data_IF_668138795751
#
_entry.id   IF_668138795751
#
_cell.length_a   1.000
_cell.length_b   1.000
_cell.length_c   1.000
_cell.angle_alpha   90.00
_cell.angle_beta   90.00
_cell.angle_gamma   90.00
#
_symmetry.space_group_name_H-M   'P 1'
#
loop_
_entity.id
_entity.type
_entity.pdbx_description
1 polymer ?
#
# COMPACT_ATOMS: atom_id res chain seq x y z
N UNK A 1 -17.33 2.54 -0.73
CA UNK A 1 -16.99 1.88 -1.83
C UNK A 1 -17.36 1.84 -3.19
N UNK A 2 -19.22 2.18 -3.56
CA UNK A 2 -19.80 1.92 -5.05
C UNK A 2 -19.16 3.37 -5.94
N UNK A 3 -18.97 4.51 -4.88
CA UNK A 3 -18.29 5.57 -5.63
C UNK A 3 -17.07 5.82 -6.33
N UNK A 4 -16.53 5.32 -5.65
CA UNK A 4 -14.95 5.14 -5.66
C UNK A 4 -14.54 4.37 -6.92
N UNK A 5 -15.47 3.36 -6.77
CA UNK A 5 -15.18 1.80 -8.33
C UNK A 5 -15.34 2.62 -9.52
N UNK A 6 -17.04 3.78 -9.16
CA UNK A 6 -17.47 4.27 -10.34
C UNK A 6 -16.13 5.42 -10.79
N UNK A 7 -15.92 6.52 -9.88
CA UNK A 7 -14.67 6.97 -10.30
C UNK A 7 -13.90 6.79 -11.09
N UNK A 8 -13.21 5.84 -10.37
CA UNK A 8 -12.14 4.89 -11.12
C UNK A 8 -12.25 4.27 -12.26
N UNK A 9 -13.59 4.22 -12.72
CA UNK A 9 -13.83 3.15 -13.80
C UNK A 9 -13.51 4.64 -15.37
N UNK A 10 -14.58 5.71 -14.73
CA UNK A 10 -14.35 6.60 -15.80
C UNK A 10 -13.61 7.60 -15.87
N UNK A 11 -12.77 7.35 -15.13
CA UNK A 11 -11.03 7.88 -14.92
C UNK A 11 -10.14 6.70 -15.91
N UNK A 12 -10.58 5.92 -15.82
CA UNK A 12 -9.64 4.89 -16.78
C UNK A 12 -8.58 4.22 -15.87
N UNK A 13 -8.46 4.41 -14.51
CA UNK A 13 -7.70 4.04 -13.55
C UNK A 13 -8.08 2.77 -12.91
N UNK A 14 -8.90 1.97 -13.64
CA UNK A 14 -9.14 0.63 -12.53
C UNK A 14 -8.85 -0.45 -13.74
N UNK A 15 -7.81 -1.16 -13.20
CA UNK A 15 -7.35 -2.48 -13.94
C UNK A 15 -6.05 -3.09 -13.30
N UNK A 16 -6.00 -3.88 -12.59
CA UNK A 16 -4.42 -4.26 -11.64
C UNK A 16 -3.53 -4.73 -12.62
N UNK A 17 -4.29 -5.11 -13.49
CA UNK A 17 -3.48 -6.39 -15.14
C UNK A 17 -2.43 -5.10 -15.75
N UNK A 18 -3.57 -3.61 -15.85
CA UNK A 18 -2.99 -3.18 -16.52
C UNK A 18 -1.90 -1.70 -15.98
N UNK A 19 -1.93 -2.49 -14.41
CA UNK A 19 -0.77 -1.53 -12.90
C UNK A 19 -1.83 -0.59 -12.94
N UNK A 20 -2.75 -0.34 -12.61
CA UNK A 20 -4.17 0.44 -12.27
C UNK A 20 -4.37 -0.06 -10.90
N UNK A 21 -5.64 0.59 -10.28
CA UNK A 21 -6.15 0.03 -9.18
C UNK A 21 -6.89 -0.69 -8.96
N UNK A 22 -6.88 -2.13 -8.23
CA UNK A 22 -8.01 -2.52 -8.09
C UNK A 22 -9.08 -2.45 -6.92
N UNK A 23 -10.24 -3.10 -7.16
CA UNK A 23 -11.07 -2.91 -6.46
C UNK A 23 -11.05 -3.09 -4.93
N UNK A 24 -10.33 -4.11 -4.41
CA UNK A 24 -8.91 -4.47 -3.09
C UNK A 24 -8.14 -3.29 -2.92
N UNK A 25 -7.65 -2.59 -3.72
CA UNK A 25 -7.00 -1.29 -3.40
C UNK A 25 -7.59 0.03 -2.91
N UNK A 26 -8.49 0.02 -3.77
CA UNK A 26 -9.88 1.25 -3.13
C UNK A 26 -10.58 1.14 -2.41
N UNK A 27 -10.96 -0.51 -2.25
CA UNK A 27 -11.12 -0.60 -0.42
C UNK A 27 -10.33 -0.33 0.60
N UNK A 28 -9.11 -0.64 0.59
CA UNK A 28 -8.15 -0.65 1.94
C UNK A 28 -7.95 0.99 1.93
N UNK A 29 -8.18 1.63 0.73
CA UNK A 29 -7.34 2.80 0.81
C UNK A 29 -8.51 4.01 1.54
N UNK A 30 -9.91 3.40 1.32
CA UNK A 30 -11.22 4.05 1.77
C UNK A 30 -11.27 3.89 3.08
N UNK A 31 -11.06 2.45 3.31
CA UNK A 31 -10.94 2.00 4.79
C UNK A 31 -9.60 2.79 5.56
N UNK A 32 -8.71 3.43 5.04
CA UNK A 32 -7.91 3.81 6.54
C UNK A 32 -8.70 5.52 6.16
N UNK A 33 -9.02 5.83 5.52
CA UNK A 33 -9.92 6.90 5.70
C UNK A 33 -10.85 6.80 6.45
N UNK A 34 -11.61 5.74 6.63
CA UNK A 34 -12.96 5.88 7.83
C UNK A 34 -12.05 5.70 9.46
N UNK A 35 -10.80 4.84 9.17
CA UNK A 35 -10.50 4.75 10.59
C UNK A 35 -9.96 5.66 10.94
N UNK A 36 -8.90 6.41 9.73
CA UNK A 36 -8.13 8.06 10.42
C UNK A 36 -9.19 9.27 10.86
N UNK A 37 -10.88 9.14 10.01
CA UNK A 37 -11.38 10.31 10.12
C UNK A 37 -12.78 9.27 11.06
N UNK A 38 -12.79 9.06 12.68
CA UNK A 38 -13.96 8.74 13.02
C UNK A 38 -15.31 9.85 12.81
N UNK A 39 -14.91 10.34 12.89
CA UNK A 39 -16.03 11.65 13.15
C UNK A 39 -16.82 11.68 11.44
N UNK A 40 -16.55 11.39 10.69
CA UNK A 40 -16.85 11.43 9.32
C UNK A 40 -18.18 10.72 8.77
N UNK A 41 -19.47 11.46 9.48
CA UNK A 41 -20.37 11.10 9.21
C UNK A 41 -20.77 11.74 7.88
N UNK A 42 -21.04 12.01 6.97
CA UNK A 42 -21.00 12.26 5.23
C UNK A 42 -20.32 12.19 4.58
N UNK A 43 -20.56 11.22 3.42
CA UNK A 43 -20.01 10.80 2.10
C UNK A 43 -18.96 11.84 1.50
N UNK A 44 -20.03 12.59 1.58
CA UNK A 44 -19.08 13.75 0.98
C UNK A 44 -17.70 14.21 1.43
N UNK A 45 -17.95 14.70 2.39
CA UNK A 45 -16.92 14.59 3.82
C UNK A 45 -15.76 13.62 3.49
N UNK A 46 -15.99 12.05 3.56
CA UNK A 46 -14.93 10.87 3.28
C UNK A 46 -14.23 10.79 1.79
N UNK A 47 -15.30 11.48 0.77
CA UNK A 47 -14.28 11.82 -0.44
C UNK A 47 -13.72 13.01 -0.18
N UNK A 48 -13.96 14.09 0.10
CA UNK A 48 -12.49 15.46 0.03
C UNK A 48 -11.47 14.59 0.73
N UNK A 49 -11.47 13.69 1.87
CA UNK A 49 -10.37 13.85 2.94
C UNK A 49 -9.71 12.45 2.46
N UNK A 50 -10.47 12.17 1.37
CA UNK A 50 -9.26 10.18 0.26
C UNK A 50 -9.11 11.56 -0.75
N UNK A 51 -9.22 12.39 -1.35
CA UNK A 51 -8.35 12.97 -2.65
C UNK A 51 -7.02 13.82 -1.82
N UNK A 52 -7.58 14.40 -0.68
CA UNK A 52 -6.87 15.26 0.01
C UNK A 52 -5.42 14.43 0.98
N UNK A 53 -5.95 13.12 1.17
CA UNK A 53 -4.95 12.45 2.15
C UNK A 53 -3.97 11.67 0.89
N UNK A 54 -4.33 11.08 -0.23
CA UNK A 54 -3.72 10.28 -1.18
C UNK A 54 -2.97 11.10 -2.22
N UNK A 55 -3.06 13.13 -2.35
CA UNK A 55 -2.78 13.51 -2.99
C UNK A 55 -0.89 13.92 -2.64
N UNK A 56 -1.32 14.35 -0.54
CA UNK A 56 -0.30 14.46 -0.29
C UNK A 56 -0.04 13.10 -0.09
N UNK A 57 0.18 12.05 0.01
CA UNK A 57 1.09 10.89 0.19
C UNK A 57 2.02 10.46 -0.54
N UNK A 58 3.24 10.36 0.15
CA UNK A 58 4.60 10.14 -0.42
C UNK A 58 4.57 8.67 -0.51
N UNK A 59 3.73 8.42 -2.35
CA UNK A 59 3.56 7.25 -2.94
C UNK A 59 5.71 6.73 -3.05
N UNK A 60 5.85 5.46 -2.89
CA UNK A 60 6.84 4.93 -3.53
C UNK A 60 7.91 4.59 -1.86
N UNK A 61 7.37 5.78 -1.02
CA UNK A 61 8.64 5.82 0.47
C UNK A 61 7.31 5.04 1.15
N UNK A 62 6.72 5.41 1.51
CA UNK A 62 5.73 4.55 2.87
C UNK A 62 4.55 3.30 2.12
N UNK A 63 4.27 2.11 2.28
CA UNK A 63 3.36 1.21 2.40
C UNK A 63 2.25 2.02 3.08
N UNK A 64 0.77 1.28 2.36
CA UNK A 64 -0.40 1.98 2.92
C UNK A 64 -0.65 0.77 3.70
N UNK A 65 -0.79 1.02 5.00
CA UNK A 65 -1.61 -0.21 5.90
C UNK A 65 -2.99 0.16 6.94
N UNK A 66 -3.99 -0.62 6.85
CA UNK A 66 -5.16 -0.57 7.14
C UNK A 66 -5.16 -0.43 9.07
N UNK A 67 -3.87 -1.22 9.36
CA UNK A 67 -3.93 -1.59 10.86
C UNK A 67 -2.48 -1.32 10.97
N UNK A 68 -1.87 -0.65 12.16
CA UNK A 68 -0.67 -0.20 12.63
C UNK A 68 -0.24 -2.00 12.94
N UNK A 69 1.23 -2.36 12.49
CA UNK A 69 1.53 -3.92 12.65
C UNK A 69 1.21 -3.94 14.25
N UNK A 70 0.28 -4.54 14.59
CA UNK A 70 -0.19 -5.07 16.04
C UNK A 70 1.22 -6.25 16.09
N UNK A 71 2.35 -5.30 17.32
CA UNK A 71 3.62 -6.29 17.19
C UNK A 71 3.46 -8.15 17.06
N UNK A 72 3.24 -8.88 16.11
CA UNK A 72 2.90 -9.87 16.12
C UNK A 72 3.88 -10.76 17.09
N UNK A 73 5.18 -9.62 17.57
CA UNK A 73 6.18 -10.28 18.31
C UNK A 73 5.56 -10.80 19.56
N UNK A 74 4.52 -10.44 20.55
CA UNK A 74 3.90 -11.33 21.56
C UNK A 74 3.25 -12.54 21.06
N UNK A 75 2.93 -13.03 20.02
CA UNK A 75 2.26 -13.73 19.06
C UNK A 75 3.14 -14.87 18.86
N UNK A 76 4.13 -14.68 18.63
CA UNK A 76 5.32 -15.72 17.88
C UNK A 76 6.06 -16.51 19.06
N UNK A 77 5.84 -16.08 19.98
CA UNK A 77 7.39 -16.25 20.79
C UNK A 77 6.64 -17.99 21.71
N UNK A 78 5.29 -18.11 21.21
CA UNK A 78 5.17 -19.67 21.42
C UNK A 78 5.06 -20.94 20.72
N UNK A 79 5.22 -20.26 19.49
CA UNK A 79 4.94 -21.14 18.12
C UNK A 79 6.06 -21.32 17.22
N UNK A 80 6.94 -22.37 17.75
CA UNK A 80 8.32 -22.57 17.36
C UNK A 80 8.46 -23.42 15.90
N UNK A 81 7.50 -23.38 15.51
CA UNK A 81 7.50 -24.38 14.07
C UNK A 81 7.12 -24.29 12.78
N UNK A 82 6.56 -22.64 12.62
CA UNK A 82 6.03 -22.44 11.40
C UNK A 82 7.24 -21.48 10.63
N UNK A 83 7.68 -22.27 9.39
CA UNK A 83 8.39 -21.34 8.67
C UNK A 83 8.10 -20.10 8.66
N UNK A 84 8.98 -19.03 8.71
CA UNK A 84 8.90 -17.67 8.59
C UNK A 84 7.91 -16.82 7.62
N UNK A 85 6.67 -15.98 7.88
CA UNK A 85 6.07 -15.58 6.90
C UNK A 85 6.72 -14.81 5.90
N UNK A 86 6.21 -14.46 4.72
CA UNK A 86 7.01 -14.25 3.99
C UNK A 86 6.55 -12.13 4.38
N UNK A 87 6.89 -12.02 5.29
CA UNK A 87 6.84 -10.35 5.53
C UNK A 87 7.71 -9.30 4.86
N UNK A 88 6.89 -8.19 4.29
CA UNK A 88 7.19 -7.22 3.66
C UNK A 88 8.02 -6.15 3.89
N UNK A 89 9.52 -6.42 3.68
CA UNK A 89 10.11 -5.77 3.93
C UNK A 89 10.72 -4.81 3.15
N UNK A 90 10.85 -3.36 3.78
CA UNK A 90 11.78 -2.52 2.82
C UNK A 90 13.24 -2.92 3.16
N UNK A 91 13.74 -3.34 1.72
CA UNK A 91 15.21 -3.44 2.07
C UNK A 91 16.11 -1.95 2.43
N UNK A 92 15.78 -1.72 3.37
CA UNK A 92 16.54 -0.46 3.77
C UNK A 92 16.75 0.03 5.49
N UNK A 93 17.12 -1.50 5.83
CA UNK A 93 17.52 -1.04 7.18
C UNK A 93 19.22 -1.85 6.99
N UNK A 94 20.11 -1.13 6.71
CA UNK A 94 21.47 -1.01 7.47
C UNK A 94 22.23 -0.48 8.43
N UNK A 95 21.62 -0.83 9.84
CA UNK A 95 22.66 -1.41 11.03
C UNK A 95 21.78 -2.30 11.90
N UNK A 96 22.65 -3.53 12.29
CA UNK A 96 23.37 -3.95 12.50
C UNK A 96 23.63 -5.59 12.65
N UNK A 97 24.92 -5.47 12.32
CA UNK A 97 25.70 -6.98 11.98
C UNK A 97 25.05 -8.39 13.44
N UNK A 98 24.84 -9.53 13.04
CA UNK A 98 25.82 -10.73 12.85
C UNK A 98 25.40 -11.78 12.66
N UNK A 99 26.27 -12.59 11.61
CA UNK A 99 26.61 -13.95 10.92
C UNK A 99 26.28 -14.31 9.63
N UNK A 100 27.41 -14.40 9.25
CA UNK A 100 28.06 -15.29 7.92
C UNK A 100 26.99 -15.39 6.78
N UNK A 101 27.58 -14.98 5.65
CA UNK A 101 28.03 -15.48 3.95
C UNK A 101 27.25 -16.19 3.37
N UNK A 102 27.05 -15.19 2.47
CA UNK A 102 26.64 -15.60 0.73
C UNK A 102 27.20 -14.13 -0.09
N UNK A 103 28.21 -13.77 0.03
CA UNK A 103 28.28 -12.84 -1.45
C UNK A 103 27.86 -13.15 -2.86
N UNK A 104 27.29 -12.42 -3.03
CA UNK A 104 26.47 -12.30 -4.46
C UNK A 104 26.16 -10.84 -5.02
N UNK A 105 26.94 -10.96 -5.95
CA UNK A 105 27.92 -9.08 -6.69
C UNK A 105 26.69 -8.19 -6.85
N UNK A 106 26.72 -7.10 -6.58
CA UNK A 106 26.98 -5.93 -8.13
C UNK A 106 25.20 -5.25 -8.30
N UNK A 107 25.15 -4.39 -8.15
CA UNK A 107 25.28 -3.31 -8.73
C UNK A 107 23.58 -3.29 -9.24
N UNK A 108 22.66 -1.56 -9.49
CA UNK A 108 21.75 -1.47 -10.38
C UNK A 108 20.47 -1.53 -10.32
N UNK A 109 19.93 -0.22 -10.20
CA UNK A 109 18.41 -0.29 -10.76
C UNK A 109 17.50 -0.04 -9.07
N UNK A 110 17.32 1.42 -8.94
CA UNK A 110 15.89 1.48 -7.71
C UNK A 110 15.27 1.00 -8.15
N UNK A 111 14.49 -0.30 -8.01
CA UNK A 111 13.46 -1.18 -8.13
C UNK A 111 12.43 -0.70 -7.38
N UNK A 112 12.43 -0.10 -6.47
CA UNK A 112 10.88 0.32 -5.25
C UNK A 112 10.00 0.44 -5.65
N UNK A 113 9.10 -0.87 -5.30
CA UNK A 113 7.65 -0.70 -5.52
C UNK A 113 6.75 0.74 -5.50
N UNK A 114 6.61 1.24 -6.65
CA UNK A 114 6.00 2.88 -6.55
C UNK A 114 5.22 2.76 -6.01
N UNK A 115 3.91 2.30 -5.63
CA UNK A 115 2.58 2.13 -4.95
C UNK A 115 2.81 0.60 -4.28
N UNK A 116 2.43 0.61 -3.17
CA UNK A 116 2.24 -0.50 -1.92
C UNK A 116 1.41 -0.17 -1.32
N UNK A 117 0.20 -0.99 -1.56
CA UNK A 117 -1.19 -0.85 -0.58
C UNK A 117 -1.28 -2.44 -0.11
N UNK A 118 -0.92 -2.50 1.51
CA UNK A 118 -1.11 -3.98 1.45
C UNK A 118 -1.89 -4.71 1.97
N UNK A 119 -2.65 -5.81 2.46
CA UNK A 119 -3.25 -6.71 3.13
C UNK A 119 -3.37 -6.71 4.10
N UNK A 120 -4.66 -6.25 4.91
CA UNK A 120 -4.40 -6.78 6.40
C UNK A 120 -4.85 -7.84 6.81
N UNK A 121 -4.95 -8.81 5.44
CA UNK A 121 -5.06 -10.05 6.43
C UNK A 121 -4.08 -10.94 6.38
N UNK A 122 -3.76 -11.72 7.12
CA UNK A 122 -2.33 -12.95 6.47
C UNK A 122 -2.42 -13.65 5.96
N UNK A 123 -1.54 -14.33 4.84
CA UNK A 123 -0.17 -13.63 4.89
C UNK A 123 -0.74 -12.12 4.19
N UNK A 124 0.21 -10.89 4.13
CA UNK A 124 0.09 -9.73 3.58
C UNK A 124 0.92 -9.93 2.47
N UNK A 125 -0.26 -8.92 1.61
CA UNK A 125 0.47 -8.82 -0.31
C UNK A 125 -0.35 -7.40 -0.30
N UNK A 126 0.55 -7.01 -1.06
CA UNK A 126 0.72 -5.62 -2.07
C UNK A 126 -0.67 -5.78 -3.00
N UNK A 127 -1.41 -5.28 -2.82
CA UNK A 127 -2.79 -5.34 -3.85
C UNK A 127 -2.32 -4.17 -5.58
N UNK A 128 -1.34 -3.73 -5.40
CA UNK A 128 -0.71 -2.70 -6.66
C UNK A 128 0.36 -3.56 -6.69
N UNK A 129 0.75 -4.22 -6.80
CA UNK A 129 2.44 -4.94 -7.64
C UNK A 129 2.59 -4.58 -8.78
N UNK A 130 1.43 -4.76 -9.87
CA UNK A 130 1.83 -4.34 -11.22
C UNK A 130 1.91 -2.54 -11.59
N UNK A 131 1.60 -1.84 -10.55
CA UNK A 131 1.98 -0.56 -10.33
C UNK A 131 3.05 0.11 -10.86
N UNK A 132 3.27 0.85 -12.14
CA UNK A 132 4.60 1.45 -12.53
C UNK A 132 4.50 3.08 -12.34
N UNK A 133 5.94 2.89 -12.51
CA UNK A 133 6.09 5.01 -12.69
C UNK A 133 5.08 5.69 -13.51
N UNK A 134 4.91 4.97 -14.65
CA UNK A 134 4.18 5.77 -15.42
C UNK A 134 2.45 6.20 -14.74
N UNK A 135 1.77 4.74 -14.74
CA UNK A 135 0.62 4.33 -14.17
C UNK A 135 0.95 4.85 -12.92
N UNK A 136 1.59 5.05 -11.95
CA UNK A 136 1.39 5.64 -10.93
C UNK A 136 1.49 7.56 -11.31
N UNK A 137 1.85 8.03 -11.81
CA UNK A 137 1.36 9.25 -12.39
C UNK A 137 0.51 9.48 -12.62
N UNK A 138 -0.50 8.58 -13.76
CA UNK A 138 -1.89 9.01 -13.67
C UNK A 138 -2.35 8.90 -12.91
N UNK A 139 -2.40 7.69 -12.02
CA UNK A 139 -3.48 7.60 -10.74
C UNK A 139 -3.41 8.90 -9.95
N UNK A 140 -1.79 9.48 -9.69
CA UNK A 140 -2.00 10.63 -8.82
C UNK A 140 -2.22 11.80 -9.76
N UNK A 141 -2.13 12.07 -10.67
CA UNK A 141 -2.89 13.06 -11.61
C UNK A 141 -4.28 13.23 -11.23
N UNK A 142 -4.74 11.50 -11.54
CA UNK A 142 -6.46 11.47 -10.78
C UNK A 142 -6.45 12.28 -9.57
N UNK A 143 -6.28 11.71 -9.35
CA UNK A 143 -6.24 12.16 -7.42
C UNK A 143 -6.40 13.51 -7.16
N UNK A 144 -5.97 14.09 -8.12
CA UNK A 144 -5.25 15.80 -7.96
C UNK A 144 -6.45 16.39 -8.48
N UNK A 145 -6.74 16.17 -9.56
CA UNK A 145 -8.12 16.54 -10.25
C UNK A 145 -9.14 16.49 -9.41
N UNK A 146 -9.89 15.64 -8.46
CA UNK A 146 -10.41 15.12 -7.56
C UNK A 146 -10.55 16.01 -6.54
N UNK A 147 -9.71 16.93 -5.83
CA UNK A 147 -9.72 17.92 -5.06
C UNK A 147 -10.62 19.24 -5.11
#
# INVERSE_FOLDING_TARGET
MRYMKIWAKNRLIYSNIAGYLSGHSLSIMSAKICIEFPEATSLSFVIKQFFKLYNSWNWGEEPLFLVDLIDTNEVFENASTIVEPWRWVKNDDSSSETGSSEKRGTNEGNNGTQMSIITPGFPEQNTTFNVNKFTLKMIVGEIEIGK
#
